data_IF_030319778677
#
_entry.id   IF_030319778677
#
_cell.length_a   1.000
_cell.length_b   1.000
_cell.length_c   1.000
_cell.angle_alpha   90.00
_cell.angle_beta   90.00
_cell.angle_gamma   90.00
#
_symmetry.space_group_name_H-M   'P 1'
#
loop_
_entity.id
_entity.type
_entity.pdbx_description
1 polymer ?
#
# COMPACT_ATOMS: atom_id res chain seq x y z
N UNK A 1 37.52 16.17 -16.48
CA UNK A 1 38.83 16.57 -16.39
C UNK A 1 39.74 15.32 -16.63
N UNK A 2 39.22 14.18 -15.76
CA UNK A 2 40.56 13.26 -15.44
C UNK A 2 40.39 11.87 -16.78
N UNK A 3 39.56 11.62 -17.64
CA UNK A 3 39.07 10.89 -19.15
C UNK A 3 39.66 11.49 -20.25
N UNK A 4 40.34 12.99 -20.17
CA UNK A 4 40.72 13.80 -21.37
C UNK A 4 42.58 13.31 -20.32
N UNK A 5 42.55 13.49 -18.87
CA UNK A 5 44.24 13.58 -18.86
C UNK A 5 45.03 12.46 -18.77
N UNK A 6 44.13 11.12 -18.67
CA UNK A 6 44.45 9.67 -19.04
C UNK A 6 44.89 9.31 -20.53
N UNK A 7 44.15 10.55 -21.62
CA UNK A 7 43.89 10.15 -22.90
C UNK A 7 45.44 10.59 -23.44
N UNK A 8 45.76 11.94 -22.82
CA UNK A 8 46.78 12.70 -22.60
C UNK A 8 48.12 12.00 -22.30
N UNK A 9 48.27 11.32 -20.88
CA UNK A 9 49.07 10.63 -20.75
C UNK A 9 49.10 8.87 -21.35
N UNK A 10 48.31 8.78 -22.24
CA UNK A 10 48.70 7.45 -23.21
C UNK A 10 47.62 6.04 -22.70
N UNK A 11 47.33 6.37 -21.07
CA UNK A 11 46.20 5.15 -21.02
C UNK A 11 44.88 5.11 -21.45
N UNK A 12 45.09 4.49 -22.70
CA UNK A 12 43.97 4.40 -23.39
C UNK A 12 42.42 3.71 -22.75
N UNK A 13 43.44 2.73 -22.25
CA UNK A 13 42.58 1.74 -21.68
C UNK A 13 41.56 2.21 -20.16
N UNK A 14 42.20 3.34 -19.65
CA UNK A 14 41.34 3.69 -18.69
C UNK A 14 40.85 4.84 -18.98
N UNK A 15 41.34 5.45 -20.02
CA UNK A 15 40.09 6.58 -20.57
C UNK A 15 38.95 6.06 -21.22
N UNK A 16 39.20 4.86 -21.98
CA UNK A 16 37.76 3.97 -22.54
C UNK A 16 36.91 3.60 -21.02
N UNK A 17 37.42 3.08 -19.83
CA UNK A 17 36.61 2.44 -19.16
C UNK A 17 35.79 3.79 -18.28
N UNK A 18 36.32 4.55 -18.24
CA UNK A 18 35.93 6.21 -17.39
C UNK A 18 34.78 6.52 -18.62
N UNK A 19 34.97 6.36 -19.95
CA UNK A 19 34.05 6.88 -20.99
C UNK A 19 32.84 6.16 -20.84
N UNK A 20 32.89 4.77 -20.75
CA UNK A 20 32.19 3.90 -20.26
C UNK A 20 31.47 3.83 -19.54
N UNK A 21 31.77 4.28 -18.02
CA UNK A 21 31.10 4.54 -16.87
C UNK A 21 30.44 5.75 -17.08
N UNK A 22 30.71 7.28 -17.78
CA UNK A 22 29.76 8.21 -18.05
C UNK A 22 29.01 7.82 -19.10
N UNK A 23 28.79 7.16 -19.94
CA UNK A 23 27.99 6.46 -20.93
C UNK A 23 27.04 5.51 -20.16
N UNK A 24 27.12 5.16 -19.23
CA UNK A 24 26.21 4.12 -18.08
C UNK A 24 25.53 5.30 -17.35
N UNK A 25 26.17 6.17 -16.43
CA UNK A 25 25.19 7.52 -15.93
C UNK A 25 24.44 7.59 -16.69
N UNK A 26 24.87 8.55 -17.64
CA UNK A 26 24.09 8.85 -18.94
C UNK A 26 22.41 8.11 -19.18
N UNK A 27 22.67 7.03 -19.15
CA UNK A 27 21.75 6.42 -19.69
C UNK A 27 20.88 6.32 -18.38
N UNK A 28 21.35 5.91 -17.64
CA UNK A 28 20.67 5.27 -16.28
C UNK A 28 19.50 7.06 -15.69
N UNK A 29 20.69 8.19 -15.73
CA UNK A 29 19.70 9.18 -15.67
C UNK A 29 18.57 9.50 -16.48
N UNK A 30 18.71 9.48 -17.96
CA UNK A 30 18.01 9.42 -18.89
C UNK A 30 16.63 8.18 -18.71
N UNK A 31 16.75 7.40 -18.33
CA UNK A 31 15.98 6.25 -17.86
C UNK A 31 14.93 6.91 -16.86
N UNK A 32 15.65 7.02 -15.73
CA UNK A 32 15.28 7.63 -14.60
C UNK A 32 14.17 9.02 -15.02
N UNK A 33 15.05 9.70 -15.65
CA UNK A 33 13.80 10.52 -15.89
C UNK A 33 12.76 10.46 -16.44
N UNK A 34 13.16 9.58 -17.48
CA UNK A 34 11.30 8.74 -18.76
C UNK A 34 10.44 8.09 -17.64
N UNK A 35 10.77 7.44 -16.90
CA UNK A 35 9.91 6.74 -15.79
C UNK A 35 9.68 7.66 -14.93
N UNK A 36 10.03 8.66 -14.43
CA UNK A 36 9.27 9.76 -13.13
C UNK A 36 8.42 10.90 -14.13
N UNK A 37 9.05 11.69 -15.34
CA UNK A 37 8.29 12.41 -15.87
C UNK A 37 6.79 11.46 -16.91
N UNK A 38 7.25 10.16 -17.11
CA UNK A 38 5.76 9.01 -17.55
C UNK A 38 4.53 9.15 -16.23
N UNK A 39 5.13 9.03 -15.01
CA UNK A 39 4.60 9.30 -13.60
C UNK A 39 3.99 10.08 -13.49
N UNK A 40 4.52 11.39 -13.40
CA UNK A 40 4.24 12.75 -13.09
C UNK A 40 3.26 13.30 -14.24
N UNK A 41 2.83 12.83 -15.52
CA UNK A 41 2.71 13.22 -16.51
C UNK A 41 0.99 12.35 -16.36
N UNK A 42 0.69 11.50 -15.19
CA UNK A 42 -0.34 10.43 -15.23
C UNK A 42 -0.13 10.89 -13.47
N UNK A 43 -0.14 11.53 -12.60
CA UNK A 43 -0.37 12.26 -11.53
C UNK A 43 -1.48 11.60 -10.92
N UNK A 44 -2.74 12.05 -11.44
CA UNK A 44 -3.90 11.95 -11.18
C UNK A 44 -4.67 10.26 -11.14
N UNK A 45 -3.57 9.29 -11.86
CA UNK A 45 -3.94 7.76 -11.59
C UNK A 45 -3.54 7.37 -10.70
N UNK A 46 -2.12 8.44 -9.93
CA UNK A 46 -1.55 7.78 -8.86
C UNK A 46 -2.27 8.31 -8.03
N UNK A 47 -2.46 9.54 -8.15
CA UNK A 47 -3.26 9.76 -6.74
C UNK A 47 -4.69 9.21 -6.25
N UNK A 48 -5.65 8.92 -7.18
CA UNK A 48 -6.88 8.22 -7.05
C UNK A 48 -6.42 7.01 -6.83
N UNK A 49 -5.45 6.57 -6.74
CA UNK A 49 -4.67 5.35 -5.61
C UNK A 49 -4.95 5.51 -4.36
N UNK A 50 -4.47 6.44 -4.01
CA UNK A 50 -4.26 7.02 -2.12
C UNK A 50 -5.24 6.34 -1.09
N UNK A 51 -5.20 5.30 -0.46
CA UNK A 51 -6.15 5.34 0.76
C UNK A 51 -6.42 6.63 1.11
N UNK A 52 -8.03 6.57 1.65
CA UNK A 52 -8.95 8.18 1.90
C UNK A 52 -7.99 8.58 3.57
N UNK A 53 -7.57 7.72 3.96
CA UNK A 53 -7.07 8.04 5.73
C UNK A 53 -5.93 8.51 5.73
N UNK A 54 -4.63 8.34 4.36
CA UNK A 54 -3.37 9.00 4.45
C UNK A 54 -3.32 9.47 3.37
N UNK A 55 -4.06 9.98 2.14
CA UNK A 55 -3.94 11.03 1.34
C UNK A 55 -3.16 12.04 1.20
N UNK A 56 -2.87 12.90 2.77
CA UNK A 56 -1.77 13.70 2.74
C UNK A 56 -0.24 13.36 3.18
N UNK A 57 -0.36 12.20 3.74
CA UNK A 57 0.76 11.11 3.61
C UNK A 57 1.72 10.88 1.88
N UNK A 58 0.45 10.65 1.33
CA UNK A 58 0.70 10.20 -0.22
C UNK A 58 1.34 11.13 -1.48
N UNK A 59 0.32 12.23 -0.72
CA UNK A 59 0.59 13.56 -1.74
C UNK A 59 2.41 14.09 -1.50
N UNK A 60 2.62 14.41 -0.18
CA UNK A 60 4.00 14.48 0.62
C UNK A 60 5.40 13.58 -0.50
N UNK A 61 4.56 12.51 -0.75
CA UNK A 61 5.58 11.71 -0.91
C UNK A 61 5.68 12.17 -2.53
N UNK A 62 4.48 11.87 -3.11
CA UNK A 62 4.50 12.38 -4.71
C UNK A 62 5.36 13.34 -5.03
N UNK A 63 5.08 14.41 -3.96
CA UNK A 63 5.59 15.97 -3.63
C UNK A 63 6.98 15.83 -3.86
N UNK A 64 7.69 14.92 -3.05
CA UNK A 64 8.97 14.81 -2.58
C UNK A 64 9.15 14.07 -4.44
N UNK A 65 9.26 13.43 -5.01
CA UNK A 65 9.26 12.96 -6.28
C UNK A 65 9.14 13.90 -7.42
N UNK A 66 8.39 14.20 -7.20
CA UNK A 66 7.86 15.93 -8.41
C UNK A 66 9.55 17.10 -7.66
N UNK A 67 9.75 17.48 -6.80
CA UNK A 67 10.83 18.45 -6.02
C UNK A 67 12.14 17.92 -6.42
N UNK A 68 12.48 16.36 -5.77
CA UNK A 68 13.97 15.46 -6.71
C UNK A 68 13.84 16.02 -8.46
N UNK A 69 12.54 15.15 -8.90
CA UNK A 69 12.83 15.96 -10.82
C UNK A 69 13.31 17.36 -11.02
N UNK A 70 12.82 18.27 -10.18
CA UNK A 70 12.74 19.53 -10.41
C UNK A 70 14.04 19.78 -10.20
N UNK A 71 14.65 19.13 -9.36
CA UNK A 71 15.88 19.72 -9.06
C UNK A 71 17.39 19.11 -10.00
N UNK A 72 16.51 18.16 -10.62
CA UNK A 72 17.39 17.04 -11.89
C UNK A 72 17.92 16.02 -11.54
N UNK A 73 17.52 15.60 -9.97
CA UNK A 73 18.04 14.36 -9.09
C UNK A 73 17.05 13.04 -9.71
N UNK A 74 17.26 13.18 -10.71
CA UNK A 74 16.47 11.93 -11.75
C UNK A 74 16.47 10.14 -11.26
N UNK A 75 17.44 9.94 -10.79
CA UNK A 75 17.97 8.98 -10.16
C UNK A 75 17.10 8.41 -8.94
N UNK A 76 17.67 9.45 -7.72
CA UNK A 76 16.77 9.92 -6.74
C UNK A 76 15.39 9.67 -6.92
N UNK A 77 14.72 10.60 -7.59
CA UNK A 77 13.23 10.79 -8.21
C UNK A 77 12.40 9.34 -8.31
N UNK A 78 13.60 8.60 -9.49
CA UNK A 78 12.87 7.52 -9.15
C UNK A 78 12.64 6.15 -8.46
N UNK A 79 13.72 6.01 -7.71
CA UNK A 79 13.86 5.54 -6.59
C UNK A 79 12.69 5.72 -5.64
N UNK A 80 12.74 6.98 -5.35
CA UNK A 80 11.73 7.50 -4.40
C UNK A 80 10.40 7.30 -4.96
N UNK A 81 9.53 7.30 -6.30
CA UNK A 81 8.73 6.90 -7.16
C UNK A 81 8.44 5.13 -6.76
N UNK A 82 9.34 4.51 -6.97
CA UNK A 82 9.23 3.24 -6.84
C UNK A 82 8.99 2.71 -5.66
N UNK A 83 9.92 2.94 -4.59
CA UNK A 83 9.63 2.74 -2.83
C UNK A 83 8.39 3.24 -2.66
N UNK A 84 7.38 4.26 -2.94
CA UNK A 84 6.09 4.63 -2.59
C UNK A 84 4.85 4.01 -3.41
N UNK A 85 5.45 3.91 -4.70
CA UNK A 85 4.68 2.72 -6.24
C UNK A 85 4.28 1.43 -4.96
N UNK A 86 5.84 0.86 -4.65
CA UNK A 86 5.59 -0.98 -4.06
C UNK A 86 4.36 -0.91 -2.44
N UNK A 87 4.90 0.36 -1.67
CA UNK A 87 4.26 0.77 -0.52
C UNK A 87 2.63 0.82 -0.88
N UNK A 88 2.74 1.37 -1.85
CA UNK A 88 1.34 2.08 -2.71
C UNK A 88 0.25 0.39 -2.80
N UNK A 89 1.27 -0.40 -3.53
CA UNK A 89 0.50 -1.97 -3.50
C UNK A 89 0.58 -2.73 -2.86
N UNK A 90 1.49 -2.58 -1.94
CA UNK A 90 1.70 -3.25 -0.57
C UNK A 90 -0.08 -2.91 0.76
N UNK A 91 -0.21 -1.66 0.59
CA UNK A 91 -1.32 -1.50 1.02
C UNK A 91 -2.69 -1.83 0.32
N UNK A 92 -2.93 -1.94 -0.79
CA UNK A 92 -4.10 -2.34 -1.36
C UNK A 92 -3.94 -4.01 -1.37
N UNK A 93 -3.06 -4.54 -1.11
CA UNK A 93 -2.67 -5.93 -0.94
C UNK A 93 -3.21 -6.19 0.26
N UNK A 94 -3.07 -5.66 1.55
CA UNK A 94 -3.45 -5.98 2.58
C UNK A 94 -4.81 -5.26 2.98
N UNK A 95 -5.28 -4.12 2.34
CA UNK A 95 -7.04 -3.77 2.23
C UNK A 95 -7.72 -4.59 1.50
N UNK A 96 -7.32 -5.89 0.43
CA UNK A 96 -8.12 -6.85 -0.61
C UNK A 96 -8.21 -7.98 0.67
N UNK A 97 -6.99 -8.05 1.53
CA UNK A 97 -6.64 -9.82 2.41
C UNK A 97 -7.74 -9.03 3.50
N UNK A 98 -7.74 -8.27 4.28
CA UNK A 98 -8.91 -8.21 5.46
C UNK A 98 -10.13 -7.50 4.45
N UNK A 99 -10.31 -6.89 2.98
CA UNK A 99 -12.03 -7.16 2.88
C UNK A 99 -12.11 -8.67 2.82
N UNK A 100 -11.46 -9.59 2.47
CA UNK A 100 -11.46 -11.10 2.01
C UNK A 100 -11.63 -11.82 3.74
N UNK A 101 -11.12 -11.29 4.66
CA UNK A 101 -11.49 -11.93 5.86
C UNK A 101 -13.15 -11.33 6.39
N UNK A 102 -13.52 -9.62 6.25
CA UNK A 102 -14.43 -9.42 6.58
C UNK A 102 -15.68 -9.97 5.80
N UNK A 103 -15.33 -10.34 4.41
CA UNK A 103 -16.67 -11.00 3.98
C UNK A 103 -17.13 -12.44 4.23
N UNK A 104 -15.40 -13.17 4.57
CA UNK A 104 -16.01 -14.58 6.06
C UNK A 104 -16.56 -14.55 7.17
N UNK A 105 -16.19 -12.97 7.48
CA UNK A 105 -16.92 -13.12 9.09
C UNK A 105 -18.37 -12.91 9.14
N UNK A 106 -18.89 -11.64 7.53
CA UNK A 106 -20.32 -11.80 7.72
C UNK A 106 -20.81 -13.24 6.85
N UNK A 107 -20.25 -13.69 6.25
CA UNK A 107 -21.10 -14.94 6.04
C UNK A 107 -21.47 -16.27 7.34
N UNK A 108 -20.03 -16.03 7.54
CA UNK A 108 -20.40 -17.25 9.09
C UNK A 108 -21.26 -16.39 9.87
N UNK A 109 -21.42 -14.88 10.37
CA UNK A 109 -22.19 -14.32 11.16
C UNK A 109 -23.78 -14.61 10.94
N UNK A 110 -23.74 -14.50 9.43
CA UNK A 110 -25.29 -14.26 8.84
C UNK A 110 -25.95 -16.10 9.18
N UNK A 111 -24.86 -17.05 9.24
CA UNK A 111 -25.06 -18.69 9.13
C UNK A 111 -25.43 -19.00 10.70
N UNK A 112 -24.54 -18.30 11.80
CA UNK A 112 -24.88 -18.53 13.28
C UNK A 112 -26.32 -17.96 13.27
N UNK A 113 -26.55 -16.19 12.92
CA UNK A 113 -27.47 -15.56 12.82
C UNK A 113 -28.52 -16.27 12.59
N UNK A 114 -29.12 -17.26 11.73
CA UNK A 114 -30.29 -17.97 11.32
C UNK A 114 -30.35 -19.35 12.65
N UNK A 115 -28.98 -19.83 12.62
CA UNK A 115 -28.86 -21.01 13.86
C UNK A 115 -29.49 -20.28 14.61
N UNK A 116 -29.13 -19.15 16.12
CA UNK A 116 -29.64 -19.03 16.88
C UNK A 116 -31.11 -18.44 16.68
N UNK A 117 -31.60 -17.66 15.71
CA UNK A 117 -33.35 -17.55 15.31
C UNK A 117 -33.96 -18.91 15.86
N UNK A 118 -33.39 -20.24 15.19
CA UNK A 118 -34.08 -21.54 15.00
C UNK A 118 -33.90 -21.98 16.39
N UNK A 119 -32.69 -22.03 17.32
CA UNK A 119 -32.54 -22.48 18.49
C UNK A 119 -33.01 -21.61 19.68
N UNK A 120 -34.20 -19.85 19.61
CA UNK A 120 -35.14 -19.34 20.19
C UNK A 120 -34.05 -18.43 20.72
N UNK A 121 -32.82 -18.13 20.63
CA UNK A 121 -31.94 -17.32 21.04
C UNK A 121 -32.19 -16.17 20.44
N UNK A 122 -32.67 -15.01 20.99
CA UNK A 122 -33.68 -13.51 20.27
C UNK A 122 -32.30 -12.84 20.03
N UNK A 123 -32.81 -11.84 19.45
CA UNK A 123 -31.84 -10.33 19.01
C UNK A 123 -31.62 -9.67 20.91
N UNK A 124 -32.43 -9.88 22.15
CA UNK A 124 -31.84 -9.05 23.09
C UNK A 124 -30.78 -10.36 24.12
N UNK A 125 -30.22 -11.62 24.03
CA UNK A 125 -29.20 -11.96 24.08
C UNK A 125 -27.95 -11.32 24.33
N UNK A 126 -27.16 -11.20 24.99
CA UNK A 126 -25.85 -10.50 25.85
C UNK A 126 -24.77 -10.75 24.56
N UNK A 127 -24.62 -11.75 24.39
CA UNK A 127 -23.85 -12.81 23.48
C UNK A 127 -24.12 -12.15 22.09
N UNK A 128 -24.83 -12.51 21.55
CA UNK A 128 -25.51 -12.06 20.18
C UNK A 128 -25.29 -10.52 19.98
N UNK A 129 -25.40 -9.60 20.80
CA UNK A 129 -25.76 -8.08 20.42
C UNK A 129 -23.90 -8.39 20.55
N UNK A 130 -23.22 -8.99 21.57
CA UNK A 130 -22.01 -8.79 21.15
C UNK A 130 -21.39 -9.05 20.01
N UNK A 131 -21.54 -10.23 19.37
CA UNK A 131 -21.03 -10.41 18.38
C UNK A 131 -21.62 -9.07 17.03
N UNK A 132 -22.74 -8.98 17.05
CA UNK A 132 -23.45 -8.40 16.22
C UNK A 132 -22.87 -6.47 16.11
N UNK A 133 -22.30 -6.10 17.50
CA UNK A 133 -21.80 -5.28 17.49
C UNK A 133 -20.17 -5.01 17.10
N UNK A 134 -19.60 -6.13 16.94
CA UNK A 134 -17.98 -6.60 16.67
C UNK A 134 -18.52 -6.19 14.90
N UNK A 135 -19.21 -7.43 14.60
CA UNK A 135 -18.75 -7.56 13.12
C UNK A 135 -19.28 -6.31 12.73
N UNK A 136 -20.53 -5.31 13.08
CA UNK A 136 -20.61 -3.79 12.60
C UNK A 136 -19.32 -2.86 12.72
N UNK A 137 -18.47 -3.04 14.00
CA UNK A 137 -17.60 -2.46 14.17
C UNK A 137 -16.25 -2.49 13.41
N UNK A 138 -15.96 -3.91 12.25
CA UNK A 138 -15.31 -4.42 11.92
C UNK A 138 -16.00 -3.62 10.17
N UNK A 139 -17.13 -4.00 10.03
CA UNK A 139 -17.08 -3.43 8.75
C UNK A 139 -17.01 -1.75 8.61
N UNK A 140 -17.15 -0.83 9.72
CA UNK A 140 -17.71 0.17 9.99
C UNK A 140 -15.70 0.50 9.44
N UNK A 141 -14.59 0.17 10.30
CA UNK A 141 -13.49 0.07 10.05
C UNK A 141 -12.92 0.24 9.08
N UNK A 142 -13.71 -1.08 7.84
CA UNK A 142 -13.14 -1.32 6.89
C UNK A 142 -13.47 0.04 5.94
N UNK A 143 -14.69 0.50 5.93
CA UNK A 143 -15.04 1.67 5.17
C UNK A 143 -14.64 2.65 5.38
N UNK A 144 -13.80 2.73 6.54
CA UNK A 144 -13.29 3.94 6.65
C UNK A 144 -11.89 3.87 6.01
N UNK A 145 -11.10 2.22 6.02
CA UNK A 145 -10.01 2.01 4.83
C UNK A 145 -9.12 1.91 6.23
N UNK A 146 -9.20 2.01 7.16
CA UNK A 146 -8.20 1.72 9.27
C UNK A 146 -7.97 -0.05 8.74
N UNK A 147 -7.04 0.16 7.69
CA UNK A 147 -6.48 -1.90 8.22
C UNK A 147 -6.13 -2.42 9.38
N UNK A 148 -5.57 -1.38 10.17
CA UNK A 148 -5.38 -2.14 11.70
C UNK A 148 -6.58 -1.44 12.28
N UNK A 149 -7.12 -0.87 12.44
CA UNK A 149 -8.27 -0.84 13.40
C UNK A 149 -9.52 -2.29 12.92
N UNK A 150 -9.42 -2.14 11.80
CA UNK A 150 -10.22 -4.00 10.84
C UNK A 150 -10.02 -5.36 11.18
N UNK A 151 -8.46 -5.34 11.44
CA UNK A 151 -8.04 -6.39 11.72
C UNK A 151 -8.34 -6.60 13.13
N UNK A 152 -8.26 -5.70 14.07
CA UNK A 152 -8.38 -5.66 15.40
C UNK A 152 -9.86 -5.72 15.86
N UNK A 153 -10.58 -5.14 14.89
CA UNK A 153 -12.36 -5.72 15.49
C UNK A 153 -12.94 -6.87 14.90
N UNK A 154 -11.92 -7.12 13.63
CA UNK A 154 -12.29 -8.90 13.07
C UNK A 154 -11.55 -9.53 14.12
N UNK A 155 -10.92 -9.63 14.58
CA UNK A 155 -10.40 -10.51 15.82
C UNK A 155 -11.24 -10.82 17.04
N UNK A 156 -11.81 -9.47 17.40
CA UNK A 156 -12.93 -9.73 18.38
C UNK A 156 -14.02 -9.90 18.13
N UNK A 157 -14.57 -9.56 16.70
CA UNK A 157 -15.63 -10.42 16.25
C UNK A 157 -15.23 -12.11 15.76
N UNK A 158 -14.52 -12.77 15.38
CA UNK A 158 -13.73 -14.12 15.32
C UNK A 158 -14.37 -14.78 17.21
N UNK A 159 -13.89 -14.32 17.96
CA UNK A 159 -13.74 -14.38 19.25
C UNK A 159 -15.47 -14.89 19.62
N UNK A 160 -15.75 -13.67 19.55
CA UNK A 160 -17.74 -13.39 19.85
C UNK A 160 -18.70 -14.51 19.10
N UNK A 161 -18.22 -14.34 17.68
CA UNK A 161 -19.06 -15.55 17.18
C UNK A 161 -18.63 -16.89 17.16
N UNK A 162 -17.09 -17.40 17.94
CA UNK A 162 -16.34 -18.53 18.39
C UNK A 162 -17.34 -19.07 19.31
N UNK A 163 -17.36 -18.13 20.86
CA UNK A 163 -17.77 -18.00 22.35
C UNK A 163 -19.82 -17.89 22.04
N UNK A 164 -20.74 -17.33 20.94
CA UNK A 164 -21.12 -17.89 20.98
C UNK A 164 -21.62 -18.66 20.17
N UNK A 165 -21.01 -19.74 19.19
CA UNK A 165 -21.45 -20.97 18.69
C UNK A 165 -21.23 -22.31 19.70
N UNK A 166 -20.01 -21.78 20.44
CA UNK A 166 -20.15 -22.64 22.03
C UNK A 166 -21.24 -23.11 22.49
N UNK A 167 -22.07 -22.24 22.46
CA UNK A 167 -23.17 -21.84 23.71
C UNK A 167 -24.67 -22.34 22.59
N UNK A 168 -24.66 -22.74 21.14
CA UNK A 168 -25.78 -23.24 20.42
C UNK A 168 -25.41 -24.83 19.97
#
# INVERSE_FOLDING_TARGET
AEAREALESGDSALAKGLADSVLRDVRETSDAMQEVQRALRQRKQVEDRFPADSVAEWDAKLDDVASKAAGGEWVAAAEALREMTASLRSHEVKLSEVSELMRFVDTEWRALRKRLDSSGIGPGDAGRMAAEKAVAEAASALEQGDIQLCHKALGAAGEALETLNRRT
#
